data_IF_490038747458
#
_entry.id   IF_490038747458
#
_cell.length_a   1.000
_cell.length_b   1.000
_cell.length_c   1.000
_cell.angle_alpha   90.00
_cell.angle_beta   90.00
_cell.angle_gamma   90.00
#
_symmetry.space_group_name_H-M   'P 1'
#
loop_
_entity.id
_entity.type
_entity.pdbx_description
1 polymer ?
#
# COMPACT_ATOMS: atom_id res chain seq x y z
N UNK A 1 38.64 -8.61 53.97
CA UNK A 1 37.53 -9.79 53.60
C UNK A 1 36.71 -8.75 53.15
N UNK A 2 36.25 -8.01 52.03
CA UNK A 2 35.38 -7.30 51.60
C UNK A 2 35.03 -6.30 50.61
N UNK A 3 36.05 -7.36 49.53
CA UNK A 3 35.76 -6.47 48.24
C UNK A 3 35.02 -7.20 47.38
N UNK A 4 33.62 -6.34 47.92
CA UNK A 4 32.42 -7.30 47.28
C UNK A 4 31.11 -6.44 47.10
N UNK A 5 31.36 -5.19 46.97
CA UNK A 5 30.08 -4.39 46.40
C UNK A 5 29.91 -3.76 45.53
N UNK A 6 30.57 -3.90 44.59
CA UNK A 6 30.40 -3.54 43.29
C UNK A 6 30.07 -3.93 41.97
N UNK A 7 29.78 -5.59 42.18
CA UNK A 7 29.40 -6.47 41.25
C UNK A 7 27.84 -6.04 41.32
N UNK A 8 26.91 -5.10 41.87
CA UNK A 8 25.57 -5.70 41.62
C UNK A 8 24.62 -4.21 40.72
N UNK A 9 25.71 -3.29 40.12
CA UNK A 9 25.67 -2.55 39.61
C UNK A 9 25.71 -2.13 37.20
N UNK A 10 26.17 -3.30 37.20
CA UNK A 10 26.62 -3.53 35.55
C UNK A 10 25.38 -4.17 34.68
N UNK A 11 24.51 -4.51 35.68
CA UNK A 11 23.07 -5.44 34.72
C UNK A 11 22.47 -4.50 34.44
N UNK A 12 22.36 -3.53 34.10
CA UNK A 12 21.34 -2.43 33.74
C UNK A 12 21.57 -1.05 31.76
N UNK A 13 22.48 -2.29 31.60
CA UNK A 13 22.77 -1.01 30.81
C UNK A 13 22.73 -2.41 29.67
N UNK A 14 21.66 -3.17 28.83
CA UNK A 14 21.29 -3.66 27.88
C UNK A 14 20.34 -3.07 27.51
N UNK A 15 21.25 -2.38 26.19
CA UNK A 15 20.98 -1.47 25.25
C UNK A 15 19.36 -2.02 24.89
N UNK A 16 18.35 -1.04 25.16
CA UNK A 16 17.16 -1.37 24.34
C UNK A 16 17.54 -0.56 22.95
N UNK A 17 17.62 -1.24 22.06
CA UNK A 17 18.28 -0.98 21.09
C UNK A 17 16.43 -0.75 20.31
N UNK A 18 16.25 0.40 20.56
CA UNK A 18 14.72 0.59 19.45
C UNK A 18 15.50 0.02 18.15
N UNK A 19 15.24 -0.76 17.67
CA UNK A 19 15.26 -1.49 16.27
C UNK A 19 14.66 -0.83 15.44
N UNK A 20 14.42 0.38 15.14
CA UNK A 20 13.92 0.94 14.06
C UNK A 20 13.94 0.43 13.14
N UNK A 21 12.77 -0.92 12.70
CA UNK A 21 12.99 -1.42 11.49
C UNK A 21 12.57 -0.43 10.33
N UNK A 22 14.27 -0.34 9.21
CA UNK A 22 13.98 0.46 8.02
C UNK A 22 12.11 0.43 7.84
N UNK A 23 11.65 1.26 7.45
CA UNK A 23 10.46 2.03 7.11
C UNK A 23 9.74 0.72 5.88
N UNK A 24 9.09 -0.15 6.91
CA UNK A 24 8.22 -0.89 6.16
C UNK A 24 7.69 -0.34 5.14
N UNK A 25 7.16 0.58 4.18
CA UNK A 25 6.07 1.30 3.83
C UNK A 25 4.72 0.43 4.23
N UNK A 26 4.29 0.95 4.72
CA UNK A 26 2.96 0.60 5.81
C UNK A 26 1.87 0.55 4.66
N UNK A 27 1.44 -0.39 4.17
CA UNK A 27 0.23 -0.41 3.08
C UNK A 27 -0.97 0.98 3.82
N UNK A 28 -1.20 0.65 4.96
CA UNK A 28 -2.06 1.72 5.56
C UNK A 28 -1.59 3.15 4.71
N UNK A 29 -0.70 3.45 4.53
CA UNK A 29 -0.13 4.69 4.05
C UNK A 29 -0.46 4.90 2.57
N UNK A 30 -0.72 3.61 2.17
CA UNK A 30 -1.33 3.97 0.90
C UNK A 30 -2.76 3.30 0.50
N UNK A 31 -3.35 3.27 1.08
CA UNK A 31 -4.66 3.74 1.52
C UNK A 31 -5.01 5.25 1.52
N UNK A 32 -6.60 5.42 1.05
CA UNK A 32 -6.90 6.77 0.39
C UNK A 32 -6.27 7.35 -0.21
N UNK A 33 -5.71 7.00 -1.13
CA UNK A 33 -4.76 7.89 -2.28
C UNK A 33 -5.38 6.61 -3.60
N UNK A 34 -5.45 8.04 -4.40
CA UNK A 34 -5.93 7.77 -5.72
C UNK A 34 -4.19 7.54 -6.50
N UNK A 35 -4.41 6.43 -6.93
CA UNK A 35 -3.16 5.78 -7.39
C UNK A 35 -3.83 6.14 -9.73
N UNK A 36 -2.58 7.04 -10.20
CA UNK A 36 -2.89 6.87 -11.38
C UNK A 36 -1.99 6.19 -12.27
N UNK A 37 -2.49 5.02 -13.19
CA UNK A 37 -1.42 4.38 -14.18
C UNK A 37 -0.68 4.76 -14.64
N UNK A 38 0.95 4.62 -14.76
CA UNK A 38 1.76 5.66 -15.50
C UNK A 38 2.53 4.83 -16.77
N UNK A 39 2.17 3.11 -16.63
CA UNK A 39 3.07 2.59 -17.74
C UNK A 39 1.95 1.21 -17.66
N UNK A 40 2.17 0.17 -18.22
CA UNK A 40 1.27 -1.07 -18.28
C UNK A 40 2.72 -1.83 -19.40
N UNK A 41 2.96 -2.92 -18.47
CA UNK A 41 3.77 -4.13 -19.42
C UNK A 41 5.25 -3.04 -19.93
N UNK A 42 5.92 -2.02 -19.05
CA UNK A 42 6.61 -1.48 -19.37
C UNK A 42 6.53 0.02 -20.29
N UNK A 43 5.77 -0.34 -20.93
CA UNK A 43 5.40 0.77 -21.85
C UNK A 43 4.49 1.84 -21.06
N UNK A 44 4.64 3.61 -21.47
CA UNK A 44 3.87 4.71 -21.19
C UNK A 44 2.49 4.26 -21.63
N UNK A 45 1.11 4.49 -21.28
CA UNK A 45 0.14 4.71 -21.63
C UNK A 45 -0.02 6.35 -22.79
N UNK A 46 -0.31 5.58 -23.78
CA UNK A 46 -0.90 5.94 -25.19
C UNK A 46 -2.12 6.97 -25.76
N UNK A 47 -2.16 7.45 -24.67
CA UNK A 47 -4.62 7.95 -24.58
C UNK A 47 -4.54 9.21 -25.57
N UNK A 48 -5.84 9.26 -25.98
CA UNK A 48 -6.22 10.25 -26.69
C UNK A 48 -6.21 11.85 -26.10
N UNK A 49 -5.84 12.84 -26.44
CA UNK A 49 -6.22 14.28 -25.43
C UNK A 49 -7.62 14.07 -24.68
N UNK A 50 -7.63 14.63 -23.51
CA UNK A 50 -8.55 15.01 -22.88
C UNK A 50 -9.37 13.75 -22.30
N UNK A 51 -8.92 12.55 -22.35
CA UNK A 51 -9.19 11.07 -22.02
C UNK A 51 -8.92 10.64 -20.53
N UNK A 52 -9.57 10.69 -20.13
CA UNK A 52 -9.20 10.58 -18.15
C UNK A 52 -7.83 9.02 -18.00
N UNK A 53 -6.94 9.53 -17.11
CA UNK A 53 -6.67 8.24 -16.67
C UNK A 53 -6.86 7.66 -16.07
N UNK A 54 -6.59 5.60 -16.39
CA UNK A 54 -6.95 5.19 -15.48
C UNK A 54 -6.04 4.86 -14.45
N UNK A 55 -7.13 4.30 -13.30
CA UNK A 55 -6.64 5.03 -11.81
C UNK A 55 -7.37 4.06 -11.12
N UNK A 56 -6.43 3.74 -9.46
CA UNK A 56 -8.05 3.08 -8.53
C UNK A 56 -7.57 3.26 -7.49
N UNK A 57 -8.57 3.59 -6.69
CA UNK A 57 -8.25 3.70 -4.73
C UNK A 57 -8.74 2.80 -4.07
N UNK A 58 -7.87 2.82 -2.99
CA UNK A 58 -8.03 1.72 -2.14
C UNK A 58 -8.52 2.29 -0.53
N UNK A 59 -9.44 1.23 0.16
CA UNK A 59 -10.18 2.02 1.10
C UNK A 59 -10.06 0.51 1.69
N UNK A 60 -9.08 1.07 2.91
CA UNK A 60 -9.17 0.85 3.99
C UNK A 60 -9.21 0.05 5.18
N UNK A 61 -10.58 1.10 5.33
CA UNK A 61 -11.45 1.37 6.51
C UNK A 61 -12.47 0.17 5.83
N UNK A 62 -12.44 0.19 4.85
CA UNK A 62 -14.07 -0.77 4.06
C UNK A 62 -13.42 -1.63 3.46
N UNK A 63 -12.49 -2.21 3.40
CA UNK A 63 -11.54 -3.23 2.74
C UNK A 63 -11.75 -3.47 1.03
N UNK A 64 -12.28 -2.07 0.64
CA UNK A 64 -12.46 -2.10 -0.79
C UNK A 64 -11.47 -1.60 -2.02
N UNK A 65 -11.52 -1.64 -3.14
CA UNK A 65 -11.07 -1.39 -3.91
C UNK A 65 -12.21 -0.36 -5.03
N UNK A 66 -11.83 0.72 -5.28
CA UNK A 66 -12.90 1.46 -6.93
C UNK A 66 -11.65 1.81 -7.28
N UNK A 67 -11.80 1.99 -8.77
CA UNK A 67 -11.14 3.03 -9.71
C UNK A 67 -12.17 2.79 -11.17
N UNK A 68 -11.05 3.28 -12.03
CA UNK A 68 -11.70 3.47 -13.30
C UNK A 68 -10.48 2.83 -14.51
N UNK A 69 -10.98 1.68 -15.41
CA UNK A 69 -10.08 1.33 -16.59
C UNK A 69 -10.29 1.98 -17.51
N UNK A 70 -10.83 3.17 -18.18
CA UNK A 70 -10.60 4.12 -19.25
C UNK A 70 -11.97 4.25 -19.95
N UNK A 71 -12.82 2.77 -20.00
CA UNK A 71 -14.28 3.39 -20.54
C UNK A 71 -15.22 2.60 -18.99
N UNK A 72 -14.61 1.16 -18.26
CA UNK A 72 -15.43 0.84 -17.49
C UNK A 72 -15.03 1.02 -16.37
N UNK A 73 -15.87 1.37 -14.89
CA UNK A 73 -15.63 1.32 -13.60
C UNK A 73 -15.29 0.16 -12.87
N UNK A 74 -13.87 -0.33 -12.45
CA UNK A 74 -13.74 -1.25 -11.61
C UNK A 74 -13.89 -1.08 -10.09
N UNK A 75 -14.28 -1.84 -9.43
CA UNK A 75 -14.12 -2.51 -8.14
C UNK A 75 -14.00 -4.02 -7.55
N UNK A 76 -13.80 -3.89 -6.31
CA UNK A 76 -13.63 -5.30 -5.85
C UNK A 76 -13.26 -4.88 -4.57
N UNK A 77 -12.67 -6.01 -3.82
CA UNK A 77 -11.92 -6.41 -2.71
C UNK A 77 -10.92 -6.02 -2.79
N UNK A 78 -9.96 -5.60 -1.39
CA UNK A 78 -8.28 -5.45 -0.88
C UNK A 78 -8.44 -6.13 0.21
N UNK A 79 -6.96 -6.98 0.62
CA UNK A 79 -6.27 -7.29 1.45
C UNK A 79 -5.16 -6.68 1.49
N UNK A 80 -4.52 -5.81 2.66
CA UNK A 80 -3.26 -5.38 2.93
C UNK A 80 -2.61 -5.76 3.75
N UNK A 81 -1.94 -7.07 4.05
CA UNK A 81 -0.85 -6.99 5.20
C UNK A 81 0.80 -7.32 5.01
N UNK A 82 1.47 -6.48 5.66
CA UNK A 82 2.47 -5.61 5.83
C UNK A 82 2.88 -5.17 4.37
N UNK A 83 3.38 -5.90 3.83
CA UNK A 83 4.43 -5.61 2.10
C UNK A 83 2.90 -5.71 1.03
N UNK A 84 2.44 -7.13 1.92
CA UNK A 84 1.42 -7.48 0.41
C UNK A 84 -0.37 -6.89 0.21
N UNK A 85 -0.10 -6.43 -0.84
CA UNK A 85 -1.45 -5.78 -1.79
C UNK A 85 -2.38 -7.11 -2.41
N UNK A 86 -3.57 -8.39 -1.72
CA UNK A 86 -3.97 -8.74 -2.38
C UNK A 86 -5.48 -8.27 -2.97
N UNK A 87 -5.93 -8.31 -4.38
CA UNK A 87 -6.86 -8.13 -5.02
C UNK A 87 -8.03 -9.20 -5.31
N UNK A 88 -9.23 -9.28 -4.67
CA UNK A 88 -9.98 -10.09 -4.65
C UNK A 88 -11.56 -9.59 -5.45
N UNK A 89 -11.80 -10.57 -6.44
CA UNK A 89 -13.15 -10.39 -6.73
C UNK A 89 -13.46 -9.39 -7.43
N UNK A 90 -12.55 -8.88 -8.24
CA UNK A 90 -11.93 -8.03 -9.19
C UNK A 90 -13.57 -7.64 -10.48
N UNK A 91 -14.09 -7.08 -10.23
CA UNK A 91 -15.38 -6.76 -11.23
C UNK A 91 -15.26 -5.29 -11.94
N UNK A 92 -16.20 -5.08 -12.97
CA UNK A 92 -16.05 -4.13 -14.32
C UNK A 92 -17.37 -4.22 -14.45
N UNK A 93 -18.26 -2.63 -14.61
CA UNK A 93 -19.28 -2.26 -15.60
C UNK A 93 -18.37 -2.77 -16.85
N UNK A 94 -20.09 -2.47 -17.70
CA UNK A 94 -20.38 -3.00 -19.42
C UNK A 94 -20.74 -1.89 -19.97
N UNK A 95 -20.31 -1.20 -19.98
CA UNK A 95 -20.47 0.21 -20.50
C UNK A 95 -20.09 1.09 -21.97
N UNK A 96 -20.63 1.13 -23.22
CA UNK A 96 -20.18 1.46 -23.96
C UNK A 96 -19.58 2.64 -24.12
N UNK A 97 -18.18 2.57 -25.17
CA UNK A 97 -17.91 3.87 -24.98
C UNK A 97 -17.20 4.53 -26.80
N UNK A 98 -17.61 5.09 -27.24
CA UNK A 98 -17.62 5.66 -28.53
C UNK A 98 -16.15 5.91 -28.85
N UNK A 99 -15.27 6.29 -28.18
CA UNK A 99 -13.76 6.00 -28.48
C UNK A 99 -13.76 7.89 -28.58
#
# INVERSE_FOLDING_TARGET
MRNLTFLLTLGLLLSANKCNKPGMADLASMADTKWVLQSLSGKGLELPDGVQMPWIQLDAAANKLSGFGGCNDLFGAVKMDGSTLALDDIASTKKFCDG
#
